data_IF_094530397788
#
_entry.id   IF_094530397788
#
_cell.length_a   1.000
_cell.length_b   1.000
_cell.length_c   1.000
_cell.angle_alpha   90.00
_cell.angle_beta   90.00
_cell.angle_gamma   90.00
#
_symmetry.space_group_name_H-M   'P 1'
#
loop_
_entity.id
_entity.type
_entity.pdbx_description
1 polymer ?
#
# COMPACT_ATOMS: atom_id res chain seq x y z
N UNK A 1 -3.83 11.38 -2.41
CA UNK A 1 -2.94 12.12 -1.10
C UNK A 1 -3.66 13.55 -0.73
N UNK A 2 -3.22 14.16 -2.02
CA UNK A 2 -4.11 16.04 -1.13
C UNK A 2 -5.62 16.00 -1.22
N UNK A 3 -6.49 15.21 -1.74
CA UNK A 3 -7.60 15.15 -1.99
C UNK A 3 -8.26 14.64 -0.93
N UNK A 4 -7.30 13.53 -0.34
CA UNK A 4 -7.94 12.99 0.71
C UNK A 4 -7.86 13.09 2.23
N UNK A 5 -6.57 14.70 2.10
CA UNK A 5 -6.11 15.14 3.38
C UNK A 5 -7.04 16.13 3.31
N UNK A 6 -7.74 16.64 2.48
CA UNK A 6 -8.70 17.48 2.35
C UNK A 6 -9.89 17.63 2.79
N UNK A 7 -10.60 16.14 2.25
CA UNK A 7 -11.84 15.64 2.74
C UNK A 7 -11.44 15.16 4.10
N UNK A 8 -10.25 14.36 4.50
CA UNK A 8 -10.57 14.04 5.98
C UNK A 8 -10.42 15.20 6.92
N UNK A 9 -9.69 16.25 6.35
CA UNK A 9 -9.10 17.44 7.58
C UNK A 9 -11.20 18.28 7.26
N UNK A 10 -11.65 18.33 6.70
CA UNK A 10 -13.11 18.91 6.48
C UNK A 10 -13.89 18.28 7.05
N UNK A 11 -14.13 16.61 7.19
CA UNK A 11 -14.97 15.56 7.92
C UNK A 11 -14.48 15.91 9.10
N UNK A 12 -13.12 15.44 10.09
CA UNK A 12 -12.46 15.69 11.15
C UNK A 12 -13.17 16.54 12.05
N UNK A 13 -13.00 17.93 11.20
CA UNK A 13 -13.48 19.33 12.09
C UNK A 13 -14.77 19.88 12.07
N UNK A 14 -15.75 18.99 11.03
CA UNK A 14 -17.35 18.93 11.40
C UNK A 14 -17.30 18.17 12.21
N UNK A 15 -16.88 17.35 12.62
CA UNK A 15 -17.16 15.92 13.24
C UNK A 15 -16.80 16.78 15.29
N UNK A 16 -16.13 17.49 14.95
CA UNK A 16 -15.67 17.96 16.47
C UNK A 16 -16.41 19.28 16.35
N UNK A 17 -16.71 19.36 15.95
CA UNK A 17 -17.93 20.93 16.03
C UNK A 17 -19.14 20.44 16.54
N UNK A 18 -19.45 19.15 15.96
CA UNK A 18 -20.88 18.33 16.14
C UNK A 18 -21.17 17.84 17.77
N UNK A 19 -19.71 17.45 17.75
CA UNK A 19 -19.51 15.59 19.10
C UNK A 19 -18.67 16.70 19.98
N UNK A 20 -17.61 17.55 19.79
CA UNK A 20 -16.71 17.59 20.71
C UNK A 20 -16.58 18.82 20.69
N UNK A 21 -17.26 20.13 21.16
CA UNK A 21 -17.23 21.56 20.91
C UNK A 21 -16.12 22.75 21.96
N UNK A 22 -16.12 22.05 23.55
CA UNK A 22 -14.56 22.94 23.49
C UNK A 22 -13.09 22.33 22.72
N UNK A 23 -12.92 21.38 22.37
CA UNK A 23 -11.98 20.82 21.67
C UNK A 23 -11.77 21.54 20.35
N UNK A 24 -13.08 21.87 19.61
CA UNK A 24 -13.21 22.47 18.41
C UNK A 24 -12.98 23.70 18.48
N UNK A 25 -13.69 24.24 19.76
CA UNK A 25 -13.15 25.79 20.57
C UNK A 25 -11.89 26.12 20.36
N UNK A 26 -11.27 25.34 20.92
CA UNK A 26 -9.87 25.28 21.14
C UNK A 26 -8.91 25.40 20.17
N UNK A 27 -9.64 24.20 19.21
CA UNK A 27 -8.44 24.45 17.67
C UNK A 27 -8.70 25.97 16.85
N UNK A 28 -10.22 26.25 16.52
CA UNK A 28 -10.04 27.52 15.98
C UNK A 28 -9.61 28.72 16.55
N UNK A 29 -9.82 28.84 18.36
CA UNK A 29 -8.88 29.89 18.90
C UNK A 29 -6.87 29.65 18.54
N UNK A 30 -6.42 28.50 18.67
CA UNK A 30 -5.44 28.06 18.44
C UNK A 30 -4.80 28.45 16.43
N UNK A 31 -5.21 28.40 15.91
CA UNK A 31 -5.39 28.24 14.50
C UNK A 31 -5.73 29.30 13.75
N UNK A 32 -6.50 29.88 14.73
CA UNK A 32 -8.00 30.93 13.55
C UNK A 32 -8.04 30.37 12.43
N UNK A 33 -8.40 29.66 12.41
CA UNK A 33 -9.39 28.47 11.52
C UNK A 33 -11.12 29.32 10.88
N UNK A 34 -11.22 29.99 9.74
CA UNK A 34 -12.50 30.06 9.74
C UNK A 34 -13.13 29.00 9.15
N UNK A 35 -14.72 29.01 9.43
CA UNK A 35 -15.62 27.86 9.54
C UNK A 35 -15.45 27.86 7.56
N UNK A 36 -15.77 29.03 6.84
CA UNK A 36 -15.33 29.23 5.46
C UNK A 36 -14.74 28.11 4.79
N UNK A 37 -13.62 28.43 5.41
CA UNK A 37 -12.11 26.93 5.06
C UNK A 37 -12.25 25.50 4.88
N UNK A 38 -13.69 25.34 5.52
CA UNK A 38 -13.96 23.67 5.34
C UNK A 38 -14.56 23.49 4.35
N UNK A 39 -15.48 24.39 3.96
CA UNK A 39 -16.55 24.23 2.20
C UNK A 39 -15.14 24.74 1.26
N UNK A 40 -14.28 25.44 1.76
CA UNK A 40 -13.37 25.37 0.50
C UNK A 40 -12.58 24.77 0.43
N UNK A 41 -12.04 23.63 1.44
CA UNK A 41 -11.14 22.53 1.66
C UNK A 41 -12.02 20.90 0.84
N UNK A 42 -13.19 20.76 0.89
CA UNK A 42 -14.36 20.42 0.21
C UNK A 42 -14.07 20.21 -0.81
N UNK A 43 -14.48 21.77 -1.12
CA UNK A 43 -14.80 22.01 -3.00
C UNK A 43 -13.44 21.43 -3.81
N UNK A 44 -12.19 22.05 -3.22
CA UNK A 44 -11.00 21.99 -3.67
C UNK A 44 -10.38 20.41 -3.66
N UNK A 45 -11.00 19.13 -2.55
CA UNK A 45 -10.93 17.96 -3.15
C UNK A 45 -12.13 17.03 -3.86
N UNK A 46 -13.12 17.70 -3.85
CA UNK A 46 -14.25 17.43 -5.01
C UNK A 46 -13.53 17.26 -6.10
N UNK A 47 -13.08 18.48 -6.43
CA UNK A 47 -12.77 18.91 -7.74
C UNK A 47 -11.28 18.67 -8.59
N UNK A 48 -10.94 18.00 -7.29
CA UNK A 48 -9.03 17.71 -7.54
C UNK A 48 -8.94 16.75 -8.85
N UNK A 49 -8.05 17.28 -9.89
CA UNK A 49 -7.65 16.88 -10.81
C UNK A 49 -6.96 15.49 -10.32
N UNK A 50 -6.89 14.54 -10.98
CA UNK A 50 -6.68 13.19 -10.78
C UNK A 50 -6.67 12.37 -12.05
N UNK A 51 -5.63 12.51 -12.75
CA UNK A 51 -5.23 11.60 -14.26
C UNK A 51 -5.95 10.30 -14.28
N UNK A 52 -6.49 10.22 -15.81
CA UNK A 52 -6.81 9.05 -15.34
C UNK A 52 -6.75 8.71 -17.22
N UNK A 53 -6.19 7.56 -17.75
CA UNK A 53 -6.08 7.52 -18.93
C UNK A 53 -7.33 6.25 -19.39
N UNK A 54 -8.26 6.59 -19.75
CA UNK A 54 -9.03 5.54 -19.80
C UNK A 54 -8.91 4.77 -21.26
N UNK A 55 -8.03 4.59 -22.28
CA UNK A 55 -7.54 3.58 -22.97
C UNK A 55 -6.43 2.92 -22.52
N UNK A 56 -5.84 2.90 -21.41
CA UNK A 56 -4.94 2.14 -20.71
C UNK A 56 -5.53 1.64 -20.08
N UNK A 57 -6.49 2.32 -18.86
CA UNK A 57 -6.97 1.54 -17.77
C UNK A 57 -5.89 1.82 -16.61
N UNK A 58 -5.15 3.16 -16.88
CA UNK A 58 -4.52 3.34 -15.52
C UNK A 58 -4.37 4.58 -15.09
N UNK A 59 -4.05 5.12 -13.70
CA UNK A 59 -3.42 7.06 -13.89
C UNK A 59 -1.76 7.17 -13.69
N UNK A 60 -1.97 7.93 -15.12
CA UNK A 60 -0.67 8.87 -15.46
C UNK A 60 0.28 9.47 -14.04
N UNK A 61 1.37 8.72 -13.68
CA UNK A 61 1.89 9.25 -12.41
C UNK A 61 2.21 10.83 -12.38
N UNK A 62 2.24 11.30 -13.73
CA UNK A 62 2.51 13.02 -13.86
C UNK A 62 1.17 13.12 -15.43
N UNK A 63 1.27 14.61 -15.65
CA UNK A 63 0.19 14.93 -16.65
C UNK A 63 1.27 14.65 -17.91
N UNK A 64 2.68 14.65 -18.00
CA UNK A 64 3.35 14.20 -19.27
C UNK A 64 3.91 13.08 -19.08
N UNK A 65 3.57 12.11 -18.11
CA UNK A 65 3.92 10.69 -18.13
C UNK A 65 4.39 9.83 -19.41
N UNK A 66 3.04 9.75 -19.68
CA UNK A 66 2.80 8.69 -21.12
C UNK A 66 3.60 9.55 -22.07
N UNK A 67 3.59 10.80 -22.51
CA UNK A 67 4.58 11.54 -23.68
C UNK A 67 5.72 11.05 -23.91
N UNK A 68 6.32 10.58 -22.35
CA UNK A 68 8.43 10.40 -22.49
C UNK A 68 7.96 8.97 -23.07
N UNK A 69 9.75 9.13 -23.46
CA UNK A 69 10.05 7.45 -24.34
C UNK A 69 10.50 6.43 -23.05
N UNK A 70 10.06 5.20 -23.56
CA UNK A 70 10.36 4.14 -22.57
C UNK A 70 11.69 3.87 -22.44
N UNK A 71 12.45 3.90 -21.41
CA UNK A 71 13.78 2.94 -21.55
C UNK A 71 13.53 1.59 -21.50
N UNK A 72 14.34 0.78 -21.74
CA UNK A 72 14.63 -0.97 -21.69
C UNK A 72 15.23 -0.59 -20.68
N UNK A 73 14.87 -0.89 -19.71
CA UNK A 73 15.42 -0.86 -18.04
C UNK A 73 16.17 -2.60 -18.19
N UNK A 74 15.52 -3.23 -18.74
CA UNK A 74 15.74 -4.53 -18.70
C UNK A 74 17.50 -4.79 -19.17
N UNK A 75 17.57 -4.18 -20.31
CA UNK A 75 18.67 -3.93 -21.18
C UNK A 75 19.94 -3.62 -20.21
N UNK A 76 19.63 -2.40 -19.28
CA UNK A 76 20.64 -1.95 -18.36
C UNK A 76 21.44 -3.08 -17.81
N UNK A 77 22.84 -2.73 -17.64
CA UNK A 77 23.68 -3.88 -16.72
C UNK A 77 23.61 -3.80 -15.42
N UNK A 78 23.72 -4.71 -14.60
CA UNK A 78 23.24 -4.40 -13.34
C UNK A 78 24.37 -3.28 -12.60
N UNK A 79 25.32 -3.36 -12.77
CA UNK A 79 26.41 -2.35 -12.33
C UNK A 79 26.35 -1.01 -12.65
N UNK A 80 25.12 -0.30 -13.31
CA UNK A 80 24.90 0.61 -13.38
C UNK A 80 23.62 1.16 -13.08
N UNK A 81 23.33 0.40 -11.88
CA UNK A 81 21.90 0.67 -10.78
C UNK A 81 22.59 1.43 -9.26
N UNK A 82 22.37 2.12 -8.50
CA UNK A 82 20.93 3.08 -9.20
C UNK A 82 21.25 3.81 -10.28
N UNK A 83 20.44 3.98 -11.04
CA UNK A 83 20.69 5.02 -12.35
C UNK A 83 21.26 6.15 -12.24
N UNK A 84 20.66 7.13 -11.00
CA UNK A 84 21.27 8.46 -10.67
C UNK A 84 22.35 8.46 -10.49
N UNK A 85 22.94 7.55 -9.97
CA UNK A 85 24.54 7.60 -10.25
C UNK A 85 25.52 7.74 -11.31
N UNK A 86 24.60 6.83 -12.52
CA UNK A 86 25.84 6.38 -13.31
C UNK A 86 24.92 7.13 -14.81
N UNK A 87 23.80 7.86 -14.73
CA UNK A 87 23.13 8.36 -16.16
C UNK A 87 23.00 9.83 -15.67
N UNK A 88 23.47 10.59 -16.42
CA UNK A 88 22.55 12.37 -15.87
C UNK A 88 21.12 12.70 -16.29
N UNK A 89 20.61 13.05 -14.98
CA UNK A 89 19.54 13.29 -14.40
C UNK A 89 18.74 13.76 -15.61
N UNK A 90 18.80 15.03 -16.48
CA UNK A 90 19.12 14.81 -17.76
C UNK A 90 18.49 13.59 -19.18
N UNK A 91 18.83 12.81 -18.52
CA UNK A 91 18.83 11.50 -19.54
C UNK A 91 17.44 11.01 -18.78
N UNK A 92 17.40 10.12 -17.50
CA UNK A 92 16.59 9.52 -17.10
C UNK A 92 15.37 10.50 -17.25
N UNK A 93 15.24 11.62 -16.94
CA UNK A 93 13.56 12.39 -16.65
C UNK A 93 13.21 12.44 -17.85
N UNK A 94 13.69 12.30 -18.93
CA UNK A 94 13.13 12.32 -20.18
C UNK A 94 12.28 10.89 -20.65
N UNK A 95 12.30 9.62 -19.74
CA UNK A 95 12.09 8.50 -20.58
C UNK A 95 10.89 7.96 -18.94
N UNK A 96 10.08 7.19 -19.04
CA UNK A 96 9.14 6.56 -17.94
C UNK A 96 10.34 5.70 -17.40
N UNK A 97 10.81 6.04 -16.49
CA UNK A 97 11.71 5.36 -15.79
C UNK A 97 11.25 5.62 -14.09
N UNK A 98 11.11 5.15 -13.24
CA UNK A 98 10.93 5.03 -11.82
C UNK A 98 11.57 4.33 -10.77
N UNK A 99 12.35 5.40 -9.99
CA UNK A 99 13.31 5.21 -8.89
C UNK A 99 12.38 4.02 -8.02
N UNK A 100 11.14 4.46 -7.26
CA UNK A 100 10.61 3.26 -6.74
C UNK A 100 8.66 3.84 -6.39
N UNK A 101 8.28 2.41 -5.83
CA UNK A 101 6.75 2.90 -6.25
C UNK A 101 6.17 4.53 -5.77
N UNK A 102 5.50 4.95 -6.78
CA UNK A 102 4.63 5.91 -7.05
C UNK A 102 3.34 5.54 -6.95
N UNK A 103 2.69 5.73 -7.78
CA UNK A 103 1.31 5.21 -8.44
C UNK A 103 0.99 4.00 -7.49
N UNK A 104 1.91 2.62 -7.83
CA UNK A 104 2.19 2.06 -7.03
C UNK A 104 1.68 1.76 -5.16
N UNK A 105 2.52 2.91 -4.74
CA UNK A 105 2.12 3.08 -3.27
C UNK A 105 1.20 4.05 -3.01
N UNK A 106 0.60 4.90 -3.94
CA UNK A 106 -0.99 5.36 -3.58
C UNK A 106 -1.71 4.31 -3.62
N UNK A 107 -1.74 2.79 -4.79
CA UNK A 107 -2.85 1.81 -4.49
C UNK A 107 -2.77 1.24 -3.06
N UNK A 108 -1.36 0.87 -3.04
CA UNK A 108 -1.45 0.76 -0.83
C UNK A 108 -1.88 1.64 0.12
N UNK A 109 -1.46 2.76 0.01
CA UNK A 109 -2.05 3.99 0.93
C UNK A 109 -3.10 4.02 0.23
N UNK A 110 -4.32 4.03 -0.28
CA UNK A 110 -5.12 4.69 -0.56
C UNK A 110 -6.11 3.59 -1.37
N UNK A 111 -5.59 2.06 -1.11
CA UNK A 111 -6.57 1.15 -1.70
C UNK A 111 -7.69 0.81 -1.87
N UNK A 112 -8.83 1.60 -1.08
CA UNK A 112 -10.37 1.46 -1.00
C UNK A 112 -10.67 2.75 -2.42
N UNK A 113 -9.57 3.58 -3.06
CA UNK A 113 -10.34 4.61 -3.83
C UNK A 113 -9.55 4.19 -5.34
N UNK A 114 -9.33 2.51 -5.51
CA UNK A 114 -8.80 2.05 -6.32
C UNK A 114 -9.97 0.69 -6.57
N UNK A 115 -10.76 0.53 -7.93
CA UNK A 115 -10.85 -0.64 -8.53
C UNK A 115 -9.86 -1.80 -8.40
N UNK A 116 -10.10 -3.21 -8.01
CA UNK A 116 -8.91 -4.67 -8.60
C UNK A 116 -8.55 -4.54 -9.85
N UNK A 117 -9.53 -4.27 -10.93
CA UNK A 117 -9.16 -3.55 -12.21
C UNK A 117 -7.77 -2.74 -12.44
N UNK A 118 -8.02 -1.44 -12.06
CA UNK A 118 -7.36 -0.49 -12.29
C UNK A 118 -5.73 -0.59 -11.44
N UNK A 119 -6.01 -1.25 -10.07
CA UNK A 119 -4.98 -1.88 -9.29
C UNK A 119 -4.33 -2.97 -10.37
N UNK A 120 -4.88 -3.83 -11.03
CA UNK A 120 -3.71 -4.58 -11.68
C UNK A 120 -3.52 -3.98 -13.28
N UNK A 121 -4.09 -2.65 -13.76
CA UNK A 121 -3.73 -2.51 -14.70
C UNK A 121 -2.37 -1.47 -14.15
N UNK A 122 -2.11 -0.70 -13.43
CA UNK A 122 -1.25 0.38 -13.21
C UNK A 122 -0.27 -0.70 -12.00
N UNK A 123 -0.41 -1.63 -11.56
CA UNK A 123 1.04 -2.51 -11.27
C UNK A 123 1.43 -3.25 -12.74
N UNK A 124 0.88 -3.40 -13.46
CA UNK A 124 1.11 -4.07 -14.50
C UNK A 124 2.00 -3.41 -15.22
N UNK A 125 1.16 -2.53 -15.61
CA UNK A 125 1.92 -0.99 -16.33
C UNK A 125 2.98 -0.51 -15.83
N UNK A 126 3.10 -0.47 -14.28
CA UNK A 126 4.69 0.32 -13.46
C UNK A 126 5.21 -0.32 -12.96
N UNK A 127 5.17 -1.66 -12.77
CA UNK A 127 6.36 -2.58 -12.34
C UNK A 127 7.57 -2.93 -13.18
N UNK A 128 7.15 -2.39 -14.50
CA UNK A 128 8.40 -3.29 -15.39
C UNK A 128 9.64 -1.74 -15.44
N UNK A 129 8.83 -0.85 -15.14
CA UNK A 129 9.00 1.15 -15.43
C UNK A 129 9.92 1.52 -14.01
N UNK A 130 9.62 0.16 -12.88
CA UNK A 130 10.56 0.35 -11.72
C UNK A 130 11.45 0.34 -11.52
N UNK A 131 13.00 1.03 -10.88
CA UNK A 131 14.32 0.68 -11.28
C UNK A 131 14.21 -0.87 -9.83
N UNK A 132 13.35 -0.10 -9.05
CA UNK A 132 14.00 -0.52 -7.63
C UNK A 132 15.05 0.02 -6.62
N UNK A 133 15.38 1.31 -7.15
CA UNK A 133 16.97 1.89 -6.38
C UNK A 133 16.54 2.39 -5.39
N UNK A 134 15.55 2.29 -4.82
CA UNK A 134 15.29 2.54 -3.53
C UNK A 134 14.76 1.19 -2.48
N UNK A 135 15.06 1.40 -1.14
CA UNK A 135 15.02 -0.06 -0.66
C UNK A 135 13.78 -0.46 -0.02
N UNK A 136 12.87 1.02 -0.08
CA UNK A 136 11.29 1.54 0.00
C UNK A 136 11.03 0.90 -1.04
N UNK A 137 10.97 0.99 -2.24
CA UNK A 137 10.35 0.39 -3.25
C UNK A 137 9.74 -1.35 -3.05
N UNK A 138 10.41 -2.10 -2.67
CA UNK A 138 10.18 -3.64 -2.39
C UNK A 138 9.29 -3.99 -1.96
N UNK A 139 8.87 -3.37 -0.96
CA UNK A 139 8.10 -4.12 0.24
C UNK A 139 6.43 -3.54 -0.32
N UNK A 140 6.70 -2.28 -0.93
CA UNK A 140 4.92 -1.51 -1.63
C UNK A 140 4.74 -2.87 -2.91
N UNK A 141 6.14 -3.14 -3.74
CA UNK A 141 5.90 -3.68 -4.59
C UNK A 141 5.00 -5.19 -4.39
N UNK A 142 5.79 -5.39 -3.19
CA UNK A 142 5.51 -7.12 -2.95
C UNK A 142 3.59 -6.88 -2.49
N UNK A 143 4.00 -5.83 -1.63
CA UNK A 143 1.98 -5.60 -1.27
C UNK A 143 1.49 -5.97 -1.79
N UNK A 144 1.09 -4.96 -3.31
CA UNK A 144 0.55 -4.78 -4.49
C UNK A 144 0.65 -6.24 -5.46
N UNK A 145 1.91 -6.65 -5.31
CA UNK A 145 1.93 -8.13 -6.35
C UNK A 145 1.02 -9.01 -5.69
N UNK A 146 0.33 -9.18 -4.35
CA UNK A 146 0.10 -10.27 -3.80
C UNK A 146 -1.90 -9.82 -3.97
N UNK A 147 -2.35 -8.24 -4.01
CA UNK A 147 -3.25 -7.84 -4.42
C UNK A 147 -3.78 -8.26 -5.59
N UNK A 148 -2.96 -8.12 -6.51
CA UNK A 148 -3.23 -8.74 -7.83
C UNK A 148 -2.96 -10.15 -8.38
N UNK A 149 -2.66 -10.89 -7.47
CA UNK A 149 -2.50 -12.57 -7.60
C UNK A 149 -1.46 -12.75 -8.07
N UNK A 150 0.12 -12.02 -8.28
CA UNK A 150 1.15 -12.81 -8.84
C UNK A 150 2.37 -13.23 -7.64
N UNK A 151 1.69 -13.98 -7.31
CA UNK A 151 2.96 -15.05 -6.59
C UNK A 151 4.05 -14.63 -6.67
N UNK A 152 4.66 -14.85 -7.51
CA UNK A 152 6.13 -14.86 -8.19
C UNK A 152 6.77 -13.47 -7.49
N UNK A 153 5.67 -12.52 -8.01
CA UNK A 153 6.57 -11.24 -7.87
C UNK A 153 6.28 -11.11 -6.08
N UNK A 154 5.54 -11.16 -5.91
CA UNK A 154 5.34 -11.06 -4.37
C UNK A 154 6.69 -11.58 -3.58
N UNK A 155 6.51 -13.00 -4.04
CA UNK A 155 7.57 -13.99 -2.88
C UNK A 155 8.77 -12.74 -3.83
N UNK A 156 9.23 -12.78 -4.71
CA UNK A 156 10.68 -12.01 -5.25
C UNK A 156 10.82 -10.67 -4.59
N UNK A 157 10.04 -9.65 -4.26
CA UNK A 157 9.73 -8.50 -3.78
C UNK A 157 9.88 -8.47 -2.12
N UNK A 158 9.28 -9.19 -1.50
CA UNK A 158 9.30 -9.98 -0.23
C UNK A 158 10.61 -10.28 0.15
N UNK A 159 12.03 -10.72 -0.66
CA UNK A 159 13.04 -11.63 -0.63
C UNK A 159 13.60 -10.10 -0.31
N UNK A 160 13.74 -9.29 -1.54
CA UNK A 160 14.44 -8.18 -1.33
C UNK A 160 14.23 -7.55 -0.07
N UNK A 161 12.70 -7.04 0.55
CA UNK A 161 13.01 -6.09 1.13
C UNK A 161 13.62 -6.82 2.67
N UNK A 162 13.41 -8.17 2.51
CA UNK A 162 13.87 -9.49 3.78
C UNK A 162 15.57 -9.08 3.76
N UNK A 163 15.87 -9.37 3.03
CA UNK A 163 17.58 -9.34 2.55
C UNK A 163 18.38 -8.65 2.37
N UNK A 164 17.72 -7.18 2.50
CA UNK A 164 18.37 -6.20 1.79
C UNK A 164 19.56 -5.45 2.50
N UNK A 165 19.53 -5.73 3.96
CA UNK A 165 21.22 -5.41 4.70
C UNK A 165 21.54 -6.79 4.80
N UNK A 166 21.04 -7.85 4.78
CA UNK A 166 21.37 -9.00 4.99
C UNK A 166 22.59 -9.56 3.89
N UNK A 167 21.80 -9.69 2.38
CA UNK A 167 22.95 -9.74 1.67
C UNK A 167 23.28 -8.51 0.60
N UNK A 168 23.23 -7.52 1.52
CA UNK A 168 23.49 -6.14 0.74
C UNK A 168 23.32 -5.71 -0.69
N UNK A 169 21.92 -6.14 -0.81
CA UNK A 169 21.23 -5.68 -1.85
C UNK A 169 21.36 -4.93 -2.59
N UNK A 170 21.58 -3.35 -2.08
CA UNK A 170 22.05 -2.17 -2.08
C UNK A 170 23.34 -1.87 -3.01
N UNK A 171 24.18 -2.87 -2.34
CA UNK A 171 25.84 -2.61 -2.14
C UNK A 171 26.11 -2.07 -1.37
N UNK A 172 25.30 -1.12 -0.65
CA UNK A 172 25.78 0.29 0.55
C UNK A 172 25.32 0.12 2.08
N UNK A 173 25.17 -1.38 2.28
CA UNK A 173 25.22 -1.29 3.87
C UNK A 173 26.11 -1.21 5.21
N UNK A 174 27.16 -0.76 4.18
CA UNK A 174 28.29 -0.11 4.97
C UNK A 174 28.06 1.52 5.25
N UNK A 175 27.31 1.72 4.29
CA UNK A 175 26.86 3.35 4.62
C UNK A 175 25.77 3.80 5.84
N UNK A 176 25.08 2.09 6.87
CA UNK A 176 24.01 2.03 7.20
C UNK A 176 23.02 1.22 6.89
N UNK A 177 22.29 0.47 7.88
CA UNK A 177 21.15 -0.07 7.49
C UNK A 177 20.11 0.56 7.09
N UNK A 178 19.37 0.31 5.97
CA UNK A 178 17.71 0.49 5.72
C UNK A 178 16.56 0.49 6.29
N UNK A 179 16.58 0.99 7.39
CA UNK A 179 15.64 1.29 8.62
C UNK A 179 14.29 1.69 7.82
N UNK A 180 14.27 2.23 7.16
CA UNK A 180 12.29 2.14 6.19
C UNK A 180 12.50 0.60 5.55
N UNK A 181 13.29 -0.37 5.10
CA UNK A 181 13.02 -1.19 4.54
C UNK A 181 12.67 -2.46 5.90
N UNK A 182 13.78 -1.76 7.01
CA UNK A 182 13.61 -3.03 8.13
C UNK A 182 11.57 -2.40 8.19
N UNK A 183 11.44 -1.92 8.21
CA UNK A 183 9.83 -1.48 8.16
C UNK A 183 9.12 -2.52 7.46
N UNK A 184 9.62 -2.12 5.83
CA UNK A 184 9.00 -2.69 4.79
C UNK A 184 8.64 -4.08 5.23
N UNK A 185 9.57 -4.96 5.76
CA UNK A 185 9.67 -6.17 6.14
C UNK A 185 8.62 -7.13 6.79
N UNK A 186 7.90 -6.37 8.23
CA UNK A 186 6.84 -6.31 8.79
C UNK A 186 6.15 -5.90 8.13
N UNK A 187 6.18 -4.80 7.03
CA UNK A 187 4.82 -4.62 6.11
C UNK A 187 4.42 -5.66 5.22
N UNK A 188 5.50 -6.41 4.49
CA UNK A 188 5.32 -7.57 3.32
C UNK A 188 4.69 -8.57 4.01
N UNK A 189 4.63 -8.71 5.04
CA UNK A 189 4.32 -9.99 6.18
C UNK A 189 2.74 -9.23 6.47
N UNK A 190 2.64 -8.11 7.08
CA UNK A 190 1.16 -7.85 7.58
C UNK A 190 0.32 -7.35 6.67
N UNK A 191 0.26 -6.20 5.73
CA UNK A 191 0.22 -5.66 4.63
C UNK A 191 -0.10 -6.53 3.42
N UNK A 192 1.00 -7.33 3.42
CA UNK A 192 1.35 -8.60 2.12
C UNK A 192 0.62 -9.78 2.38
N UNK A 193 1.24 -10.73 2.55
CA UNK A 193 1.15 -12.22 3.22
C UNK A 193 -0.38 -12.10 3.79
N UNK A 194 -0.66 -11.06 5.11
CA UNK A 194 -1.72 -11.08 5.99
C UNK A 194 -2.89 -10.35 4.94
N UNK A 195 -2.71 -9.69 4.03
CA UNK A 195 -3.95 -8.50 3.80
C UNK A 195 -4.64 -7.96 4.52
N UNK A 196 -4.08 -7.31 5.53
CA UNK A 196 -4.24 -6.61 6.40
C UNK A 196 -4.46 -5.19 5.45
N UNK A 197 -5.76 -4.44 6.07
CA UNK A 197 -6.26 -3.23 5.41
C UNK A 197 -7.05 -2.97 6.98
N UNK A 198 -6.90 -0.97 6.95
CA UNK A 198 -8.32 -0.04 8.15
C UNK A 198 -8.16 0.93 7.17
N UNK A 199 -9.34 0.69 6.70
CA UNK A 199 -9.93 1.92 6.36
C UNK A 199 -11.25 2.51 7.51
N UNK A 200 -10.81 4.10 7.58
CA UNK A 200 -11.85 3.90 8.31
C UNK A 200 -12.27 3.63 9.61
N UNK A 201 -11.19 2.54 10.35
CA UNK A 201 -11.65 1.72 11.55
C UNK A 201 -12.05 -0.04 11.13
N UNK A 202 -12.38 0.29 9.96
CA UNK A 202 -13.08 -1.34 9.68
C UNK A 202 -11.80 -1.96 9.27
N UNK A 203 -11.30 -3.07 10.04
CA UNK A 203 -9.95 -3.83 9.74
C UNK A 203 -10.59 -4.74 9.41
N UNK A 204 -9.47 -5.18 8.51
CA UNK A 204 -9.90 -6.36 7.35
C UNK A 204 -8.35 -7.27 6.89
N UNK A 205 -9.05 -8.29 6.53
CA UNK A 205 -7.71 -9.28 6.13
C UNK A 205 -8.14 -10.05 4.52
N UNK A 206 -7.60 -9.85 3.64
CA UNK A 206 -7.48 -11.28 2.69
C UNK A 206 -6.17 -12.17 2.72
N UNK A 207 -5.57 -13.15 3.95
CA UNK A 207 -4.93 -13.77 4.28
C UNK A 207 -4.11 -14.82 2.64
N UNK A 208 -3.18 -14.34 2.17
CA UNK A 208 -2.56 -15.70 1.59
C UNK A 208 -0.97 -15.85 1.21
N UNK A 209 -0.75 -16.68 1.68
CA UNK A 209 0.81 -16.84 1.40
C UNK A 209 0.80 -17.44 0.41
N UNK A 210 2.31 -17.19 0.32
CA UNK A 210 3.30 -17.74 -1.11
C UNK A 210 3.57 -19.78 -0.79
N UNK A 211 3.29 -20.25 -2.35
CA UNK A 211 3.15 -22.00 -2.04
C UNK A 211 4.39 -22.18 -1.13
N UNK A 212 5.84 -21.35 -0.78
CA UNK A 212 7.06 -21.87 0.16
C UNK A 212 6.79 -21.82 1.20
N UNK A 213 5.12 -20.91 1.66
CA UNK A 213 5.77 -20.41 3.24
C UNK A 213 4.67 -21.39 3.71
N UNK A 214 4.62 -22.70 4.69
CA UNK A 214 3.71 -23.60 5.04
C UNK A 214 2.53 -22.83 5.90
N UNK A 215 3.10 -21.97 7.02
CA UNK A 215 2.45 -21.03 7.62
C UNK A 215 3.54 -20.03 8.26
N UNK A 216 2.77 -19.01 8.66
CA UNK A 216 3.25 -17.37 9.34
C UNK A 216 1.94 -17.56 10.42
N UNK A 217 2.44 -17.00 11.52
CA UNK A 217 2.07 -16.84 12.78
C UNK A 217 2.65 -15.27 13.68
N UNK A 218 1.48 -14.26 13.65
CA UNK A 218 1.94 -12.98 14.74
C UNK A 218 0.72 -12.66 15.57
N UNK A 219 0.98 -11.24 16.10
CA UNK A 219 0.18 -10.99 16.84
C UNK A 219 0.11 -9.43 16.55
N UNK A 220 -0.80 -8.74 16.74
CA UNK A 220 -1.18 -7.45 16.34
C UNK A 220 -2.02 -6.73 17.55
N UNK A 221 -1.72 -5.54 18.39
CA UNK A 221 -2.72 -4.79 19.10
C UNK A 221 -3.47 -3.74 18.07
N UNK A 222 -4.58 -4.07 18.59
CA UNK A 222 -5.83 -3.16 17.40
C UNK A 222 -6.56 -2.09 18.56
N UNK A 223 -6.41 -1.22 18.38
CA UNK A 223 -7.38 -0.23 19.55
C UNK A 223 -7.51 -1.04 20.66
N UNK A 224 -6.46 -1.27 21.75
CA UNK A 224 -6.20 -1.60 22.37
C UNK A 224 -6.58 -3.44 23.14
N UNK A 225 -6.25 -3.57 21.42
CA UNK A 225 -7.02 -5.82 21.94
C UNK A 225 -5.65 -6.10 20.96
N UNK A 226 -5.52 -7.38 22.09
CA UNK A 226 -4.11 -8.41 21.06
C UNK A 226 -5.36 -9.17 20.56
N UNK A 227 -4.67 -9.35 19.01
CA UNK A 227 -5.30 -10.00 17.95
C UNK A 227 -4.43 -11.05 17.47
N UNK A 228 -4.24 -12.40 17.26
CA UNK A 228 -3.34 -13.27 16.97
C UNK A 228 -3.71 -13.84 15.56
N UNK A 229 -2.58 -13.92 14.72
CA UNK A 229 -3.02 -15.25 13.44
C UNK A 229 -2.35 -15.95 13.28
N UNK A 230 -3.15 -16.92 13.35
CA UNK A 230 -2.17 -17.83 12.44
C UNK A 230 -3.00 -18.52 10.85
N UNK A 231 -2.16 -18.12 10.10
CA UNK A 231 -2.20 -18.30 8.39
C UNK A 231 -1.53 -19.43 8.17
N UNK A 232 -2.01 -20.39 7.29
CA UNK A 232 -1.83 -21.67 6.79
C UNK A 232 -2.32 -21.24 5.25
N UNK A 233 -1.98 -22.46 4.66
CA UNK A 233 -2.06 -22.50 3.46
C UNK A 233 -3.54 -22.10 2.59
N UNK A 234 -4.40 -23.46 3.68
CA UNK A 234 -6.09 -23.51 3.18
C UNK A 234 -6.86 -22.44 4.45
N UNK A 235 -6.35 -22.26 5.22
CA UNK A 235 -6.97 -21.72 6.78
C UNK A 235 -6.41 -20.63 7.25
N UNK A 236 -7.21 -19.91 7.96
CA UNK A 236 -6.51 -18.63 8.70
C UNK A 236 -7.13 -19.04 10.17
N UNK A 237 -6.50 -18.66 11.64
CA UNK A 237 -7.64 -18.98 12.88
C UNK A 237 -6.66 -17.24 12.90
N UNK A 238 -8.15 -16.65 13.51
CA UNK A 238 -7.91 -15.29 14.29
C UNK A 238 -8.77 -15.84 15.84
N UNK A 239 -7.28 -15.41 16.44
CA UNK A 239 -7.17 -15.57 18.21
C UNK A 239 -7.51 -14.07 19.22
N UNK A 240 -8.36 -13.70 19.61
CA UNK A 240 -8.30 -12.44 20.42
C UNK A 240 -8.01 -12.92 21.95
N UNK A 241 -6.64 -12.93 22.09
CA UNK A 241 -6.01 -13.36 23.19
C UNK A 241 -6.72 -12.25 24.69
N UNK A 242 -6.53 -11.10 23.87
CA UNK A 242 -6.91 -9.87 25.73
C UNK A 242 -7.95 -8.99 25.02
N UNK A 243 -8.93 -8.46 25.30
CA UNK A 243 -9.85 -7.18 25.09
C UNK A 243 -11.17 -7.58 24.91
N UNK A 244 -12.06 -6.64 24.19
CA UNK A 244 -13.38 -6.88 24.18
C UNK A 244 -14.06 -7.25 22.88
N UNK A 245 -14.73 -7.94 22.30
CA UNK A 245 -14.66 -8.67 21.04
C UNK A 245 -14.68 -7.69 19.72
N UNK A 246 -14.01 -8.16 18.80
CA UNK A 246 -14.09 -7.64 17.93
C UNK A 246 -14.42 -7.82 16.37
N UNK A 247 -14.76 -7.08 15.70
CA UNK A 247 -15.33 -7.07 14.22
C UNK A 247 -14.42 -7.22 13.46
N UNK A 248 -14.19 -7.46 12.26
CA UNK A 248 -13.50 -7.67 11.47
C UNK A 248 -14.04 -8.26 10.42
N UNK A 249 -13.47 -7.62 9.22
CA UNK A 249 -13.42 -8.20 7.81
C UNK A 249 -12.90 -9.48 7.41
N UNK A 250 -13.16 -10.58 6.65
CA UNK A 250 -11.98 -11.81 6.10
C UNK A 250 -13.19 -11.43 5.21
N UNK A 251 -11.89 -11.20 3.83
CA UNK A 251 -12.29 -11.23 1.97
C UNK A 251 -13.44 -10.29 1.99
N UNK A 252 -13.99 -9.75 2.72
CA UNK A 252 -15.16 -8.33 2.73
C UNK A 252 -16.39 -8.86 3.37
N UNK A 253 -16.25 -10.18 3.86
CA UNK A 253 -17.24 -10.42 4.86
C UNK A 253 -16.99 -10.44 6.18
N UNK A 254 -17.94 -10.10 7.13
CA UNK A 254 -17.84 -9.31 8.07
C UNK A 254 -17.94 -10.92 9.68
N UNK A 255 -16.85 -10.65 10.25
CA UNK A 255 -16.63 -11.65 10.91
C UNK A 255 -16.98 -11.01 12.16
N UNK A 256 -16.74 -11.72 13.82
CA UNK A 256 -16.83 -11.44 15.06
C UNK A 256 -15.73 -12.41 15.70
N UNK A 257 -14.86 -11.75 16.12
CA UNK A 257 -13.62 -12.78 16.87
C UNK A 257 -13.86 -12.39 18.93
N UNK A 258 -14.29 -13.71 19.41
CA UNK A 258 -14.77 -13.18 20.87
C UNK A 258 -13.11 -13.96 21.69
N UNK A 259 -12.93 -13.39 22.74
CA UNK A 259 -12.02 -13.26 23.69
C UNK A 259 -11.73 -14.64 23.48
N UNK A 260 -10.57 -15.08 23.90
CA UNK A 260 -10.18 -16.68 24.15
C UNK A 260 -10.88 -18.36 23.03
N UNK A 261 -11.52 -17.74 22.28
CA UNK A 261 -12.42 -18.82 21.09
C UNK A 261 -12.08 -18.34 19.74
N UNK A 262 -10.95 -19.21 19.53
CA UNK A 262 -10.21 -19.36 18.22
C UNK A 262 -11.60 -19.35 16.74
N UNK A 263 -11.24 -18.42 15.70
CA UNK A 263 -12.00 -18.64 14.47
C UNK A 263 -11.38 -18.96 13.71
N UNK A 264 -11.52 -20.12 13.13
CA UNK A 264 -10.96 -20.78 11.98
C UNK A 264 -11.95 -20.48 10.89
N UNK A 265 -11.31 -19.84 9.57
CA UNK A 265 -12.09 -18.97 8.35
C UNK A 265 -11.23 -19.90 7.07
N UNK A 266 -11.79 -20.40 6.18
CA UNK A 266 -10.98 -20.26 4.80
C UNK A 266 -10.47 -19.30 3.95
N UNK A 267 -9.14 -19.70 3.57
CA UNK A 267 -8.80 -19.07 2.62
C UNK A 267 -9.67 -19.11 0.95
N UNK A 268 -9.83 -17.65 0.27
CA UNK A 268 -10.26 -17.58 -0.72
C UNK A 268 -8.86 -17.87 -2.11
N UNK A 269 -9.17 -18.18 -2.67
CA UNK A 269 -8.49 -18.52 -3.71
C UNK A 269 -8.16 -16.93 -4.76
N UNK A 270 -7.12 -16.75 -5.21
CA UNK A 270 -6.61 -15.72 -5.75
C UNK A 270 -7.27 -15.54 -7.13
N UNK A 271 -7.81 -14.88 -7.43
CA UNK A 271 -8.38 -14.10 -9.03
C UNK A 271 -8.05 -12.93 -9.74
N UNK A 272 -6.78 -13.01 -10.52
CA UNK A 272 -6.55 -11.86 -11.33
C UNK A 272 -7.50 -11.68 -12.52
N UNK A 273 -8.09 -10.67 -12.40
CA UNK A 273 -9.13 -9.87 -13.17
C UNK A 273 -8.63 -10.10 -14.63
N UNK A 274 -9.77 -9.87 -15.39
CA UNK A 274 -9.31 -10.01 -17.18
C UNK A 274 -8.09 -9.11 -17.42
N UNK A 275 -7.16 -9.58 -18.01
CA UNK A 275 -6.22 -8.39 -19.19
C UNK A 275 -6.69 -7.28 -19.28
N UNK A 276 -5.82 -5.92 -19.06
CA UNK A 276 -5.81 -4.89 -19.29
C UNK A 276 -6.13 -4.72 -20.77
N UNK A 277 -6.96 -3.88 -20.62
CA UNK A 277 -7.68 -3.07 -22.22
C UNK A 277 -5.74 -2.57 -22.89
N UNK A 278 -5.49 -3.03 -24.18
CA UNK A 278 -4.39 -2.14 -25.31
C UNK A 278 -3.07 -2.36 -24.40
N UNK A 279 -2.31 -2.78 -25.64
CA UNK A 279 -2.23 -3.22 -27.02
C UNK A 279 -1.56 -4.34 -27.26
#
# INVERSE_FOLDING_TARGET
MARENLWYAARTVRHMQENHGEHFASLVHKTQLNISEIENWQMAADRMYVPYDGELGIHPQDDSFLDREVLDIASIPRDKFPLLLHFHPLVIYRHQVIKQADVVLAMFLLGNEFSVEEKECNFRYYDPLTTGDSSLSACIQSIVAGEVCDEALQLKYARYAILMDLADVGGNVHDGCHIASMGGTWMAVVYGFAGMRDYEGQLSFAPRLPSVINKLSFALQVRGRELSLDIGQDTVTYLLRKGEELALQHFGREVVVRQGEPLELDIEACRSPEACVGK
#
